data_IF_159021135367
#
_entry.id   IF_159021135367
#
_cell.length_a   1.000
_cell.length_b   1.000
_cell.length_c   1.000
_cell.angle_alpha   90.00
_cell.angle_beta   90.00
_cell.angle_gamma   90.00
#
_symmetry.space_group_name_H-M   'P 1'
#
loop_
_entity.id
_entity.type
_entity.pdbx_description
1 polymer ?
#
# COMPACT_ATOMS: atom_id res chain seq x y z
N UNK A 1 -18.26 -5.26 -8.51
CA UNK A 1 -17.56 -5.88 -9.92
C UNK A 1 -16.44 -6.19 -10.11
N UNK A 2 -15.67 -7.38 -9.21
CA UNK A 2 -14.31 -7.04 -9.54
C UNK A 2 -13.62 -8.67 -9.90
N UNK A 3 -14.49 -9.93 -10.14
CA UNK A 3 -13.93 -10.90 -10.87
C UNK A 3 -13.36 -11.04 -11.90
N UNK A 4 -13.65 -9.69 -12.67
CA UNK A 4 -12.49 -10.26 -14.00
C UNK A 4 -11.27 -9.62 -13.61
N UNK A 5 -11.03 -9.26 -12.39
CA UNK A 5 -9.24 -9.29 -12.10
C UNK A 5 -9.05 -10.57 -11.72
N UNK A 6 -9.23 -11.78 -11.64
CA UNK A 6 -9.40 -13.39 -11.49
C UNK A 6 -9.69 -13.82 -12.84
N UNK A 7 -10.26 -13.62 -13.50
CA UNK A 7 -10.30 -13.58 -14.64
C UNK A 7 -9.27 -13.82 -15.71
N UNK A 8 -8.78 -12.57 -15.63
CA UNK A 8 -7.75 -11.95 -15.97
C UNK A 8 -6.30 -12.17 -15.96
N UNK A 9 -6.20 -13.28 -14.85
CA UNK A 9 -4.97 -13.47 -14.21
C UNK A 9 -4.08 -14.37 -15.28
N UNK A 10 -4.82 -15.24 -15.47
CA UNK A 10 -4.23 -16.20 -16.83
C UNK A 10 -3.11 -15.26 -18.28
N UNK A 11 -4.23 -14.81 -18.08
CA UNK A 11 -3.80 -13.21 -19.36
C UNK A 11 -2.52 -12.42 -19.04
N UNK A 12 -2.86 -11.92 -17.81
CA UNK A 12 -2.08 -11.56 -16.89
C UNK A 12 -0.25 -11.95 -17.16
N UNK A 13 -0.49 -13.14 -16.68
CA UNK A 13 0.71 -13.82 -16.68
C UNK A 13 1.35 -14.12 -17.74
N UNK A 14 0.61 -14.64 -19.07
CA UNK A 14 0.98 -14.88 -20.38
C UNK A 14 1.45 -14.39 -21.06
N UNK A 15 1.75 -12.64 -20.65
CA UNK A 15 2.78 -11.50 -21.44
C UNK A 15 4.10 -12.07 -21.23
N UNK A 16 4.32 -12.78 -19.96
CA UNK A 16 5.63 -13.53 -19.93
C UNK A 16 6.15 -14.46 -20.91
N UNK A 17 5.12 -14.77 -21.63
CA UNK A 17 5.19 -16.38 -22.56
C UNK A 17 5.37 -15.30 -24.24
N UNK A 18 6.94 -16.07 -24.74
CA UNK A 18 6.50 -15.59 -26.21
C UNK A 18 6.66 -16.75 -27.14
N UNK A 19 5.18 -16.68 -27.80
CA UNK A 19 5.13 -17.82 -28.45
C UNK A 19 5.75 -17.90 -29.41
N UNK A 20 6.49 -17.29 -30.57
CA UNK A 20 7.82 -17.38 -31.01
C UNK A 20 8.97 -18.05 -30.53
N UNK A 21 9.24 -18.28 -29.21
CA UNK A 21 10.17 -18.83 -28.43
C UNK A 21 10.08 -20.20 -28.40
N UNK A 22 8.71 -20.23 -27.76
CA UNK A 22 8.00 -21.87 -27.62
C UNK A 22 8.41 -22.28 -29.06
N UNK A 23 7.68 -22.22 -30.15
CA UNK A 23 8.08 -22.33 -31.32
C UNK A 23 9.67 -22.57 -31.92
N UNK A 24 10.28 -21.85 -31.70
CA UNK A 24 11.56 -22.15 -32.01
C UNK A 24 11.78 -23.30 -30.83
N UNK A 25 11.90 -23.64 -29.52
CA UNK A 25 12.69 -24.65 -29.01
C UNK A 25 11.78 -25.40 -29.22
N UNK A 26 10.41 -25.87 -29.60
CA UNK A 26 9.91 -27.09 -30.07
C UNK A 26 10.69 -27.64 -31.61
N UNK A 27 11.03 -26.41 -32.05
CA UNK A 27 11.77 -27.04 -33.52
C UNK A 27 13.26 -27.74 -33.43
N UNK A 28 13.40 -27.26 -32.65
CA UNK A 28 15.23 -27.77 -32.18
C UNK A 28 15.31 -28.75 -30.89
N UNK A 29 13.70 -29.18 -30.36
CA UNK A 29 13.96 -30.73 -29.81
C UNK A 29 13.80 -31.41 -31.02
N UNK A 30 12.82 -30.97 -32.34
CA UNK A 30 12.10 -31.68 -33.68
C UNK A 30 13.82 -32.21 -33.91
N UNK A 31 14.58 -30.91 -34.44
CA UNK A 31 15.95 -31.29 -35.04
C UNK A 31 17.11 -32.45 -34.39
N UNK A 32 16.88 -32.20 -32.64
CA UNK A 32 17.25 -33.13 -32.26
C UNK A 32 17.37 -34.12 -31.59
N UNK A 33 15.78 -35.35 -31.68
CA UNK A 33 15.14 -36.05 -32.34
C UNK A 33 15.13 -37.17 -33.10
N UNK A 34 15.31 -36.31 -34.14
CA UNK A 34 15.69 -36.98 -35.68
C UNK A 34 16.77 -36.83 -35.90
N UNK A 35 18.14 -36.02 -35.43
CA UNK A 35 19.47 -36.57 -34.86
C UNK A 35 19.75 -37.64 -34.39
N UNK A 36 19.20 -37.69 -33.08
CA UNK A 36 19.33 -38.87 -32.56
C UNK A 36 18.51 -40.36 -33.12
N UNK A 37 17.54 -40.63 -33.97
CA UNK A 37 16.90 -41.31 -34.59
C UNK A 37 18.42 -41.44 -36.03
N UNK A 38 18.57 -40.61 -36.51
CA UNK A 38 19.85 -41.11 -37.07
C UNK A 38 20.67 -41.67 -37.22
N UNK A 39 21.46 -41.42 -35.98
CA UNK A 39 22.72 -41.79 -34.96
C UNK A 39 22.27 -43.30 -34.76
N UNK A 40 21.47 -43.61 -34.62
CA UNK A 40 20.67 -45.02 -33.99
C UNK A 40 20.60 -46.15 -35.40
N UNK A 41 19.66 -45.05 -36.32
CA UNK A 41 19.61 -46.07 -38.12
C UNK A 41 21.42 -46.01 -38.35
N UNK A 42 22.00 -45.28 -38.46
CA UNK A 42 23.64 -45.36 -38.99
C UNK A 42 24.20 -46.69 -38.24
N UNK A 43 24.37 -46.62 -36.78
CA UNK A 43 25.47 -47.15 -35.86
C UNK A 43 24.71 -48.26 -35.13
N UNK A 44 23.40 -48.29 -34.47
CA UNK A 44 23.02 -49.20 -34.19
C UNK A 44 21.94 -50.18 -34.87
N UNK A 45 21.32 -50.33 -36.05
CA UNK A 45 20.19 -50.30 -37.07
C UNK A 45 19.94 -52.01 -36.46
N UNK A 46 20.69 -53.02 -36.05
CA UNK A 46 20.22 -54.46 -35.50
C UNK A 46 20.67 -54.65 -34.02
N UNK A 47 20.08 -54.15 -32.90
CA UNK A 47 19.86 -54.44 -31.60
C UNK A 47 20.68 -55.90 -30.96
N UNK A 48 20.04 -56.93 -31.50
CA UNK A 48 20.17 -58.08 -31.36
C UNK A 48 21.82 -58.53 -31.61
N UNK A 49 22.51 -57.60 -32.67
CA UNK A 49 24.14 -57.76 -33.53
C UNK A 49 24.92 -57.26 -32.14
N UNK A 50 24.31 -56.61 -31.13
CA UNK A 50 25.43 -56.18 -30.27
C UNK A 50 25.92 -56.82 -29.02
N UNK A 51 27.29 -56.45 -28.70
CA UNK A 51 27.74 -57.13 -26.93
C UNK A 51 26.35 -57.22 -26.12
N UNK A 52 26.58 -57.89 -25.26
CA UNK A 52 25.10 -57.98 -24.42
C UNK A 52 24.66 -57.51 -22.99
N UNK A 53 26.41 -56.97 -22.88
CA UNK A 53 26.71 -55.96 -21.99
C UNK A 53 26.07 -54.48 -22.06
N UNK A 54 26.36 -54.24 -23.63
CA UNK A 54 25.89 -53.06 -23.80
C UNK A 54 24.73 -52.25 -24.01
N UNK A 55 23.95 -51.80 -22.90
CA UNK A 55 22.52 -51.20 -22.88
C UNK A 55 22.46 -49.91 -23.42
N UNK A 56 23.07 -49.16 -23.82
CA UNK A 56 23.27 -47.79 -24.98
C UNK A 56 22.33 -48.02 -26.22
N UNK A 57 21.98 -49.06 -27.04
CA UNK A 57 20.85 -49.05 -27.88
C UNK A 57 19.80 -49.16 -27.58
N UNK A 58 19.59 -50.43 -26.72
CA UNK A 58 18.10 -50.73 -25.81
C UNK A 58 17.61 -49.74 -25.45
N UNK A 59 18.50 -48.55 -24.98
CA UNK A 59 18.12 -47.90 -23.85
C UNK A 59 17.64 -46.38 -24.97
N UNK A 60 17.75 -46.24 -25.88
CA UNK A 60 18.36 -44.86 -26.93
C UNK A 60 17.29 -45.08 -27.84
N UNK A 61 16.80 -46.44 -27.98
CA UNK A 61 15.98 -46.71 -28.90
C UNK A 61 14.45 -46.60 -28.37
N UNK A 62 14.42 -46.85 -27.06
CA UNK A 62 13.25 -46.71 -26.02
C UNK A 62 12.95 -45.17 -25.98
N UNK A 63 14.03 -44.39 -25.75
CA UNK A 63 13.82 -43.14 -25.35
C UNK A 63 13.45 -42.13 -26.69
N UNK A 64 14.01 -42.85 -27.92
CA UNK A 64 13.78 -42.23 -29.10
C UNK A 64 12.24 -42.23 -29.35
N UNK A 65 11.43 -43.20 -29.00
CA UNK A 65 10.04 -43.63 -28.90
C UNK A 65 8.94 -42.70 -28.10
N UNK A 66 9.59 -42.98 -26.88
CA UNK A 66 8.67 -42.27 -25.65
C UNK A 66 9.44 -40.76 -26.06
N UNK A 67 10.16 -40.23 -26.64
CA UNK A 67 10.40 -38.81 -27.06
C UNK A 67 9.44 -38.66 -28.20
N UNK A 68 9.43 -39.23 -28.82
CA UNK A 68 8.55 -39.07 -30.61
C UNK A 68 7.01 -39.14 -30.18
N UNK A 69 6.65 -39.69 -29.28
CA UNK A 69 5.39 -39.86 -28.68
C UNK A 69 4.91 -38.17 -27.97
N UNK A 70 5.72 -38.11 -26.72
CA UNK A 70 5.95 -36.66 -26.12
C UNK A 70 5.57 -35.69 -27.07
N UNK A 71 6.43 -35.29 -28.14
CA UNK A 71 6.63 -34.55 -29.32
C UNK A 71 5.30 -34.37 -30.29
N UNK A 72 4.94 -35.38 -30.91
CA UNK A 72 3.35 -35.38 -31.05
C UNK A 72 2.63 -34.76 -30.41
N UNK A 73 2.59 -34.66 -29.38
CA UNK A 73 1.15 -34.47 -28.35
C UNK A 73 1.87 -32.75 -28.08
N UNK A 74 3.37 -32.97 -27.87
CA UNK A 74 3.49 -31.08 -27.67
C UNK A 74 3.39 -30.52 -29.01
N UNK A 75 3.33 -31.24 -30.33
CA UNK A 75 3.53 -30.30 -31.46
C UNK A 75 2.04 -29.72 -31.79
N UNK A 76 1.11 -30.74 -31.51
CA UNK A 76 -0.16 -30.55 -31.55
C UNK A 76 -0.69 -29.90 -30.61
N UNK A 77 -0.39 -29.42 -29.18
CA UNK A 77 -0.85 -28.43 -28.12
C UNK A 77 0.13 -27.18 -28.95
N UNK A 78 0.94 -27.28 -29.60
CA UNK A 78 1.68 -25.68 -29.57
C UNK A 78 0.50 -25.29 -30.95
N UNK A 79 0.48 -26.05 -31.96
CA UNK A 79 -0.82 -25.70 -33.21
C UNK A 79 -1.87 -25.83 -32.94
N UNK A 80 -2.56 -26.17 -32.10
CA UNK A 80 -3.68 -25.93 -31.35
C UNK A 80 -3.75 -24.19 -30.44
N UNK A 81 -2.61 -24.20 -29.79
CA UNK A 81 -1.79 -22.94 -29.00
C UNK A 81 -2.20 -21.39 -30.21
N UNK A 82 -1.31 -21.85 -31.29
CA UNK A 82 -1.42 -20.74 -32.12
C UNK A 82 -2.49 -20.20 -33.21
N UNK A 83 -3.48 -21.54 -33.60
CA UNK A 83 -4.53 -21.13 -33.74
C UNK A 83 -5.11 -20.52 -32.46
N UNK A 84 -5.95 -20.75 -31.33
CA UNK A 84 -6.54 -20.37 -30.47
C UNK A 84 -6.11 -18.48 -30.37
N UNK A 85 -4.62 -18.28 -30.41
CA UNK A 85 -4.30 -16.92 -30.35
C UNK A 85 -4.26 -16.88 -31.49
N UNK A 86 -4.36 -17.01 -32.37
CA UNK A 86 -4.43 -15.95 -33.74
C UNK A 86 -6.26 -15.43 -33.87
N UNK A 87 -7.09 -16.60 -33.41
CA UNK A 87 -8.46 -16.56 -33.48
C UNK A 87 -9.20 -15.37 -31.96
N UNK A 88 -8.11 -15.54 -30.83
CA UNK A 88 -8.12 -14.79 -30.15
C UNK A 88 -7.89 -12.83 -30.69
N UNK A 89 -6.83 -13.10 -31.37
CA UNK A 89 -6.60 -11.48 -31.88
C UNK A 89 -7.75 -10.82 -33.05
N UNK A 90 -7.78 -11.85 -33.82
CA UNK A 90 -9.17 -11.55 -34.62
C UNK A 90 -10.64 -11.45 -33.63
N UNK A 91 -11.06 -12.11 -32.75
CA UNK A 91 -11.94 -11.37 -32.38
C UNK A 91 -11.59 -10.02 -31.63
N UNK A 92 -10.75 -9.94 -30.89
CA UNK A 92 -10.47 -8.56 -30.33
C UNK A 92 -10.14 -7.28 -31.20
N UNK A 93 -10.09 -7.42 -32.61
CA UNK A 93 -9.74 -6.84 -34.04
C UNK A 93 -8.31 -6.25 -34.19
N UNK A 94 -7.50 -7.16 -33.24
CA UNK A 94 -6.06 -6.88 -33.27
C UNK A 94 -5.37 -7.18 -34.94
N UNK A 95 -4.22 -6.84 -35.27
CA UNK A 95 -3.56 -7.42 -35.96
C UNK A 95 -3.41 -8.90 -36.03
N UNK A 96 -3.40 -9.69 -36.71
CA UNK A 96 -2.53 -11.26 -36.89
C UNK A 96 -1.31 -11.03 -37.02
N UNK A 97 -0.48 -10.02 -37.29
CA UNK A 97 0.85 -9.82 -36.80
C UNK A 97 1.20 -10.25 -35.20
N UNK A 98 0.85 -9.22 -34.30
CA UNK A 98 0.95 -9.12 -33.12
C UNK A 98 1.52 -10.07 -31.83
N UNK A 99 2.81 -9.88 -31.61
CA UNK A 99 3.13 -11.17 -30.72
C UNK A 99 2.45 -11.44 -29.59
N UNK A 100 2.35 -12.07 -29.19
CA UNK A 100 1.62 -13.14 -27.52
C UNK A 100 2.08 -11.66 -26.30
N UNK A 101 3.46 -10.95 -26.44
CA UNK A 101 3.92 -10.66 -25.87
C UNK A 101 3.06 -8.93 -25.78
N UNK A 102 3.02 -8.05 -27.17
CA UNK A 102 2.08 -7.16 -27.33
C UNK A 102 0.66 -7.26 -26.44
N UNK A 103 -0.03 -8.04 -27.17
CA UNK A 103 -1.46 -8.59 -26.92
C UNK A 103 -1.80 -8.96 -25.64
N UNK A 104 -0.93 -9.88 -24.93
CA UNK A 104 -1.05 -9.70 -22.89
C UNK A 104 -0.78 -9.16 -22.64
N UNK A 105 0.24 -8.51 -23.06
CA UNK A 105 1.07 -6.56 -22.77
C UNK A 105 -0.55 -5.63 -22.48
N UNK A 106 -1.35 -5.87 -22.87
CA UNK A 106 -2.29 -5.00 -22.76
C UNK A 106 -3.14 -5.23 -21.49
N UNK A 107 -3.25 -6.57 -21.25
CA UNK A 107 -4.03 -7.05 -19.94
C UNK A 107 -3.34 -7.09 -19.18
N UNK A 108 -2.16 -7.21 -18.93
CA UNK A 108 -0.82 -6.88 -17.94
C UNK A 108 -1.06 -5.45 -17.71
N UNK A 109 -1.02 -4.76 -18.48
CA UNK A 109 -1.18 -2.79 -17.86
C UNK A 109 -2.40 -2.65 -17.21
N UNK A 110 -3.47 -2.68 -18.14
CA UNK A 110 -4.73 -3.11 -17.48
C UNK A 110 -5.21 -3.40 -16.48
N UNK A 111 -4.57 -4.50 -15.78
CA UNK A 111 -5.28 -5.09 -14.67
C UNK A 111 -3.70 -4.18 -13.30
N UNK A 112 -3.05 -4.27 -13.94
CA UNK A 112 -2.34 -2.97 -12.54
C UNK A 112 -2.69 -1.99 -12.95
N UNK A 113 -3.00 -1.26 -13.57
CA UNK A 113 -3.68 0.13 -13.78
C UNK A 113 -5.03 0.62 -13.00
N UNK A 114 -5.94 -0.87 -13.22
CA UNK A 114 -7.07 -1.04 -12.64
C UNK A 114 -7.25 -1.00 -10.94
N UNK A 115 -6.29 -2.24 -10.79
CA UNK A 115 -6.38 -2.37 -8.93
C UNK A 115 -5.06 -0.81 -8.18
N UNK A 116 -4.66 -0.43 -9.17
CA UNK A 116 -4.26 1.17 -9.06
C UNK A 116 -5.16 1.75 -8.45
N UNK A 117 -6.13 2.63 -9.64
CA UNK A 117 -7.04 3.01 -9.46
C UNK A 117 -7.99 2.80 -8.22
N UNK A 118 -8.43 1.49 -8.26
CA UNK A 118 -9.23 0.73 -6.65
C UNK A 118 -8.55 1.24 -5.78
N UNK A 119 -7.06 1.55 -5.26
CA UNK A 119 -6.94 1.77 -4.10
C UNK A 119 -6.45 2.85 -4.04
N UNK A 120 -6.32 4.08 -4.97
CA UNK A 120 -6.17 6.28 -5.38
C UNK A 120 -7.74 6.12 -4.82
N UNK A 121 -8.53 5.06 -5.49
CA UNK A 121 -10.19 5.75 -5.06
C UNK A 121 -10.09 5.40 -3.38
N UNK A 122 -9.74 4.15 -3.00
CA UNK A 122 -10.51 3.99 -1.88
C UNK A 122 -9.13 4.86 -0.87
N UNK A 123 -8.11 5.40 -0.67
CA UNK A 123 -7.50 6.23 -0.09
C UNK A 123 -7.99 7.36 -0.29
N UNK A 124 -8.55 8.19 -1.19
CA UNK A 124 -9.49 9.34 -1.71
C UNK A 124 -10.71 9.28 -0.83
N UNK A 125 -11.31 8.46 -1.11
CA UNK A 125 -12.47 8.19 -0.03
C UNK A 125 -12.46 8.25 1.39
N UNK A 126 -11.77 7.69 1.91
CA UNK A 126 -10.45 7.60 3.35
C UNK A 126 -10.18 9.05 3.83
N UNK A 127 -9.83 9.54 3.11
CA UNK A 127 -9.11 10.78 3.11
C UNK A 127 -9.99 11.56 3.52
N UNK A 128 -10.96 12.01 2.28
CA UNK A 128 -12.82 13.02 2.77
C UNK A 128 -13.17 12.93 3.96
N UNK A 129 -13.32 11.46 4.39
CA UNK A 129 -14.25 11.14 5.78
C UNK A 129 -13.02 11.66 6.60
N UNK A 130 -11.99 11.61 6.69
CA UNK A 130 -10.84 11.86 7.65
C UNK A 130 -10.70 14.03 7.59
N UNK A 131 -10.83 14.37 6.63
CA UNK A 131 -11.13 15.80 6.58
C UNK A 131 -12.27 16.27 6.84
N UNK A 132 -13.72 15.54 6.89
CA UNK A 132 -14.96 15.80 7.06
C UNK A 132 -15.00 15.85 8.38
N UNK A 133 -14.48 14.67 9.42
CA UNK A 133 -14.57 14.80 10.79
C UNK A 133 -13.48 15.80 11.44
N UNK A 134 -12.25 16.07 10.66
CA UNK A 134 -11.56 17.29 11.11
C UNK A 134 -11.86 18.63 11.18
N UNK A 135 -12.97 19.00 10.08
CA UNK A 135 -13.98 19.76 9.96
C UNK A 135 -15.24 20.18 10.60
N UNK A 136 -15.68 18.84 11.00
CA UNK A 136 -16.58 19.13 11.99
C UNK A 136 -16.05 19.45 13.18
N UNK A 137 -15.21 18.74 14.43
CA UNK A 137 -14.82 18.85 15.29
C UNK A 137 -13.47 19.95 15.58
N UNK A 138 -13.09 21.00 14.64
CA UNK A 138 -12.85 22.20 14.53
C UNK A 138 -13.98 23.12 14.59
N UNK A 139 -14.87 22.99 13.90
CA UNK A 139 -16.35 23.79 13.87
C UNK A 139 -17.06 23.72 15.45
N UNK A 140 -17.42 22.40 16.34
CA UNK A 140 -17.68 22.59 17.17
C UNK A 140 -16.79 22.77 18.30
N UNK A 141 -15.39 22.67 18.03
CA UNK A 141 -14.56 23.44 19.05
C UNK A 141 -14.52 24.79 19.28
N UNK A 142 -14.82 25.41 17.96
CA UNK A 142 -15.00 26.88 17.29
C UNK A 142 -16.30 27.54 18.72
N UNK A 143 -17.53 26.44 17.91
CA UNK A 143 -18.44 26.96 18.51
C UNK A 143 -18.81 26.89 20.00
N UNK A 144 -18.20 25.82 20.56
CA UNK A 144 -17.91 25.31 22.62
C UNK A 144 -17.36 26.90 22.69
N UNK A 145 -15.74 27.43 21.78
CA UNK A 145 -15.27 28.35 22.79
C UNK A 145 -16.32 29.46 22.37
N UNK A 146 -16.71 29.96 21.55
CA UNK A 146 -17.99 30.96 21.36
C UNK A 146 -18.87 31.17 22.57
N UNK A 147 -19.56 29.90 22.73
CA UNK A 147 -20.34 30.02 24.03
C UNK A 147 -19.89 29.70 25.73
N UNK A 148 -18.79 29.41 25.46
CA UNK A 148 -18.31 30.02 27.04
C UNK A 148 -17.64 30.90 26.86
N UNK A 149 -17.18 31.55 25.77
CA UNK A 149 -17.20 33.01 25.98
C UNK A 149 -18.80 34.01 26.00
N UNK A 150 -19.42 33.67 25.73
CA UNK A 150 -20.85 34.69 25.86
C UNK A 150 -21.69 33.86 27.07
N UNK A 151 -21.21 32.54 27.79
CA UNK A 151 -21.80 32.28 29.17
C UNK A 151 -20.62 33.37 30.01
N UNK A 152 -19.70 33.43 30.14
CA UNK A 152 -18.43 34.51 30.70
C UNK A 152 -18.80 36.17 30.73
N UNK A 153 -19.62 36.48 29.43
CA UNK A 153 -20.20 37.70 29.19
C UNK A 153 -21.31 38.00 30.54
N UNK A 154 -22.21 36.84 30.19
CA UNK A 154 -23.95 37.10 30.71
C UNK A 154 -23.56 36.72 32.40
N UNK A 155 -22.02 36.39 32.81
CA UNK A 155 -21.97 36.38 34.38
C UNK A 155 -22.28 37.64 34.94
N UNK A 156 -23.22 37.69 35.69
CA UNK A 156 -23.52 39.29 36.49
C UNK A 156 -22.63 39.64 37.15
N UNK A 157 -22.46 40.52 37.01
CA UNK A 157 -21.16 41.85 37.13
C UNK A 157 -20.90 41.94 38.70
N UNK A 158 -22.10 41.33 39.64
CA UNK A 158 -21.90 40.93 41.28
C UNK A 158 -20.87 39.77 41.48
N UNK A 159 -21.47 38.66 40.80
CA UNK A 159 -20.70 37.01 40.48
C UNK A 159 -19.03 37.36 40.04
N UNK A 160 -18.93 38.31 39.60
CA UNK A 160 -17.75 38.81 39.29
C UNK A 160 -16.84 39.15 40.14
N UNK A 161 -17.54 40.31 40.64
CA UNK A 161 -16.88 41.05 42.33
C UNK A 161 -16.67 40.43 43.15
N UNK A 162 -17.68 39.29 43.83
CA UNK A 162 -17.81 38.17 44.47
C UNK A 162 -16.25 37.59 44.20
N UNK A 163 -16.16 36.71 42.79
CA UNK A 163 -14.97 36.07 42.68
C UNK A 163 -13.51 36.72 42.81
N UNK A 164 -13.45 37.41 42.10
CA UNK A 164 -12.52 38.52 42.42
C UNK A 164 -11.64 38.64 43.92
N UNK A 165 -12.55 39.23 44.83
CA UNK A 165 -12.94 39.44 46.01
C UNK A 165 -12.27 37.97 46.94
N UNK A 166 -12.89 36.98 46.48
CA UNK A 166 -12.68 35.42 46.87
C UNK A 166 -10.93 35.04 46.40
N UNK A 167 -10.65 35.30 45.45
CA UNK A 167 -9.08 35.46 44.36
C UNK A 167 -8.44 36.02 45.03
N UNK A 168 -8.75 37.31 45.50
CA UNK A 168 -7.91 38.25 46.83
C UNK A 168 -7.59 37.84 47.62
N UNK A 169 -8.62 37.62 48.38
CA UNK A 169 -8.16 36.85 50.16
C UNK A 169 -7.35 36.12 49.49
N UNK A 170 -7.76 34.95 48.88
CA UNK A 170 -6.83 33.30 48.75
C UNK A 170 -5.16 33.79 48.25
N UNK A 171 -4.72 35.29 47.66
CA UNK A 171 -3.40 35.43 47.21
C UNK A 171 -3.10 35.74 48.49
N UNK A 172 -3.60 36.85 49.12
CA UNK A 172 -3.09 37.10 50.28
C UNK A 172 -2.90 36.24 51.49
N UNK A 173 -3.38 35.00 51.59
CA UNK A 173 -3.35 33.90 52.44
C UNK A 173 -4.60 33.61 53.27
N UNK A 174 -5.66 34.01 52.67
CA UNK A 174 -6.85 34.03 53.60
C UNK A 174 -7.12 32.36 53.56
N UNK A 175 -6.80 31.83 54.89
CA UNK A 175 -7.64 30.18 54.43
C UNK A 175 -9.27 30.45 54.66
N UNK A 176 -9.90 30.03 53.84
CA UNK A 176 -11.24 29.74 53.81
C UNK A 176 -11.96 28.76 54.96
N UNK A 177 -12.14 29.10 56.01
CA UNK A 177 -12.92 28.40 56.98
C UNK A 177 -13.74 26.88 56.35
N UNK A 178 -13.36 25.98 56.63
CA UNK A 178 -14.30 24.79 55.67
C UNK A 178 -15.51 24.13 57.46
N UNK A 179 -16.34 24.63 57.34
CA UNK A 179 -17.49 24.77 58.12
C UNK A 179 -17.94 23.60 57.91
N UNK A 180 -17.95 22.23 58.81
CA UNK A 180 -18.66 21.49 57.68
C UNK A 180 -20.08 21.23 58.49
N UNK A 181 -21.19 21.28 57.16
CA UNK A 181 -22.48 21.39 57.19
C UNK A 181 -22.59 19.41 57.19
N UNK A 182 -22.70 18.83 58.30
CA UNK A 182 -23.22 17.60 58.38
C UNK A 182 -24.46 17.59 59.20
N UNK A 183 -25.79 17.95 58.30
CA UNK A 183 -26.83 17.64 58.79
C UNK A 183 -27.31 16.83 58.17
N UNK A 184 -27.97 15.20 58.09
CA UNK A 184 -28.56 14.24 57.34
C UNK A 184 -29.70 13.54 57.98
N UNK A 185 -31.25 14.04 58.08
CA UNK A 185 -31.79 13.05 58.07
C UNK A 185 -32.21 11.74 57.20
N UNK A 186 -32.45 10.55 57.47
CA UNK A 186 -32.26 9.46 56.79
C UNK A 186 -33.93 8.95 56.83
N UNK A 187 -33.73 8.58 55.23
CA UNK A 187 -34.59 7.59 54.06
C UNK A 187 -35.80 6.98 54.96
N UNK A 188 -36.58 7.49 53.45
CA UNK A 188 -37.97 6.35 53.35
C UNK A 188 -38.08 7.21 51.94
N UNK A 189 -38.56 6.45 50.57
CA UNK A 189 -38.16 4.69 50.08
C UNK A 189 -38.23 5.23 48.74
N UNK A 190 -37.73 3.84 47.66
CA UNK A 190 -37.64 4.00 46.66
C UNK A 190 -38.86 4.17 45.20
N UNK A 191 -38.86 3.73 44.07
CA UNK A 191 -37.31 3.64 42.92
C UNK A 191 -37.12 4.20 41.62
N UNK A 192 -36.38 4.19 41.57
CA UNK A 192 -36.08 5.15 39.80
C UNK A 192 -36.31 4.05 38.99
N UNK A 193 -36.60 4.18 37.51
CA UNK A 193 -36.97 3.93 36.76
C UNK A 193 -37.49 3.94 35.63
N UNK A 194 -36.26 3.66 34.36
CA UNK A 194 -36.65 3.69 32.75
C UNK A 194 -36.30 4.68 32.11
N UNK A 195 -36.09 5.11 30.69
CA UNK A 195 -35.53 4.06 29.87
C UNK A 195 -33.77 4.39 30.20
N UNK A 196 -32.77 4.20 28.41
CA UNK A 196 -33.66 4.67 27.37
C UNK A 196 -32.12 3.85 26.54
N UNK A 197 -32.69 4.36 25.20
CA UNK A 197 -32.03 3.93 23.80
C UNK A 197 -30.75 4.60 23.76
N UNK A 198 -29.90 4.29 22.85
CA UNK A 198 -29.74 2.89 22.17
C UNK A 198 -29.76 3.24 20.63
N UNK A 199 -28.93 2.62 19.27
CA UNK A 199 -28.81 1.18 19.26
C UNK A 199 -27.20 1.05 19.03
N UNK A 200 -26.92 -0.17 17.99
CA UNK A 200 -26.73 -1.21 17.59
C UNK A 200 -25.31 -2.08 17.43
N UNK A 201 -25.92 -3.31 16.84
CA UNK A 201 -26.23 -4.51 16.21
C UNK A 201 -25.68 -6.19 16.53
N UNK A 202 -26.33 -6.77 15.99
CA UNK A 202 -25.54 -8.07 15.48
C UNK A 202 -24.94 -9.09 16.64
N UNK A 203 -25.11 -10.11 16.14
CA UNK A 203 -24.90 -11.47 16.96
C UNK A 203 -24.30 -12.27 16.47
N UNK A 204 -23.48 -13.57 17.06
CA UNK A 204 -22.75 -14.67 16.44
C UNK A 204 -22.74 -15.54 17.11
N UNK A 205 -22.31 -16.68 16.39
CA UNK A 205 -22.54 -18.27 17.46
C UNK A 205 -21.85 -18.91 18.04
N UNK A 206 -21.69 -19.35 18.65
CA UNK A 206 -20.53 -20.03 19.66
C UNK A 206 -21.07 -21.16 20.93
N UNK A 207 -21.55 -22.28 20.73
CA UNK A 207 -21.89 -23.05 21.93
C UNK A 207 -20.27 -24.23 22.46
N UNK A 208 -20.24 -24.13 23.33
CA UNK A 208 -19.45 -25.16 24.06
C UNK A 208 -18.71 -26.40 23.31
N UNK A 209 -17.43 -26.14 24.10
CA UNK A 209 -16.41 -27.46 24.34
C UNK A 209 -16.19 -27.30 25.69
N UNK A 210 -16.92 -29.10 26.14
CA UNK A 210 -16.13 -28.83 27.36
C UNK A 210 -14.79 -29.24 27.25
N UNK A 211 -13.85 -29.06 28.55
CA UNK A 211 -12.91 -29.90 29.23
C UNK A 211 -12.64 -29.60 30.40
N UNK A 212 -12.04 -30.46 31.39
CA UNK A 212 -11.86 -30.12 32.40
C UNK A 212 -10.26 -30.62 32.71
N UNK A 213 -9.33 -29.82 33.58
CA UNK A 213 -8.52 -29.92 34.24
C UNK A 213 -8.29 -29.63 36.03
N UNK A 214 -7.50 -30.18 36.28
CA UNK A 214 -7.43 -29.62 37.90
C UNK A 214 -6.05 -29.58 38.58
N UNK A 215 -6.16 -28.36 38.99
CA UNK A 215 -4.45 -28.41 39.88
C UNK A 215 -4.62 -27.21 40.68
N UNK A 216 -3.68 -27.39 41.81
CA UNK A 216 -3.24 -27.00 43.15
C UNK A 216 -3.25 -25.37 43.49
N UNK A 217 -2.99 -25.03 44.68
CA UNK A 217 -3.53 -23.56 45.27
C UNK A 217 -2.46 -23.31 46.20
N UNK A 218 -1.37 -22.10 46.35
CA UNK A 218 -0.52 -21.73 47.19
C UNK A 218 -0.58 -19.91 47.19
N UNK A 219 -0.23 -19.64 47.80
CA UNK A 219 -0.50 -17.73 47.41
C UNK A 219 0.93 -17.17 47.00
N UNK A 220 -0.06 -15.81 47.25
CA UNK A 220 0.88 -14.15 47.22
C UNK A 220 1.95 -13.85 46.62
N UNK A 221 1.20 -13.16 45.49
CA UNK A 221 1.58 -11.32 45.72
C UNK A 221 1.04 -10.62 44.78
N UNK A 222 0.41 -9.95 45.77
CA UNK A 222 -0.69 -8.68 45.20
C UNK A 222 -0.10 -7.37 44.68
N UNK A 223 0.69 -7.05 44.06
CA UNK A 223 1.08 -6.04 43.47
C UNK A 223 -0.60 -5.14 42.69
N UNK A 224 -0.53 -3.47 43.31
CA UNK A 224 -1.80 -3.12 43.00
C UNK A 224 -1.48 -2.54 41.98
N UNK A 225 -3.18 -2.47 41.21
CA UNK A 225 -3.27 -1.21 40.01
C UNK A 225 -2.26 0.14 40.13
N UNK A 226 -2.25 0.60 40.93
CA UNK A 226 -1.36 1.98 40.89
C UNK A 226 -0.03 1.76 40.54
N UNK A 227 0.82 0.78 41.22
CA UNK A 227 1.82 0.54 40.67
C UNK A 227 2.58 0.21 39.19
N UNK A 228 1.23 -0.59 38.43
CA UNK A 228 1.27 -0.33 36.96
C UNK A 228 1.40 0.44 36.26
N UNK A 229 0.58 1.63 36.64
CA UNK A 229 0.35 3.38 36.24
C UNK A 229 1.68 3.67 36.84
N UNK A 230 2.25 4.05 37.90
CA UNK A 230 3.53 4.47 38.03
C UNK A 230 4.64 4.08 37.16
N UNK A 231 5.19 3.03 36.84
CA UNK A 231 6.10 2.23 36.23
C UNK A 231 5.82 2.87 34.94
N UNK A 232 4.77 2.76 33.97
CA UNK A 232 4.81 3.11 32.82
C UNK A 232 4.81 4.65 32.80
N UNK A 233 4.38 5.18 33.75
CA UNK A 233 4.56 7.11 33.86
C UNK A 233 5.97 7.18 33.73
N UNK A 234 6.79 6.13 34.31
CA UNK A 234 8.22 6.01 34.45
C UNK A 234 8.98 6.06 33.18
N UNK A 235 8.49 5.10 32.46
CA UNK A 235 8.62 4.49 30.62
C UNK A 235 8.70 5.82 29.81
N UNK A 236 7.13 6.15 29.75
CA UNK A 236 7.31 7.47 29.25
C UNK A 236 7.71 8.45 29.58
N UNK A 237 8.27 9.00 30.72
CA UNK A 237 9.42 9.81 31.27
C UNK A 237 10.64 9.81 30.90
N UNK A 238 11.38 8.44 30.78
CA UNK A 238 12.53 8.03 30.29
C UNK A 238 12.60 8.18 28.43
N UNK A 239 11.28 7.70 28.05
CA UNK A 239 11.68 7.84 26.34
C UNK A 239 11.30 9.90 26.12
N UNK A 240 10.59 10.38 26.31
CA UNK A 240 10.80 12.15 26.33
C UNK A 240 12.57 12.40 26.96
N UNK A 241 12.99 12.11 27.39
CA UNK A 241 14.45 12.50 27.70
C UNK A 241 15.64 11.70 26.57
N UNK A 242 15.19 10.41 26.29
CA UNK A 242 15.91 10.38 24.86
C UNK A 242 15.68 11.04 23.83
N UNK A 243 14.78 12.03 23.57
CA UNK A 243 14.55 12.59 22.36
C UNK A 243 14.65 14.48 22.41
N UNK A 244 16.02 13.97 23.17
CA UNK A 244 17.01 15.01 22.62
C UNK A 244 17.27 16.69 22.65
N UNK A 245 16.41 17.08 23.93
CA UNK A 245 15.63 18.66 23.67
C UNK A 245 17.13 19.74 25.16
N UNK A 246 18.78 19.56 24.47
CA UNK A 246 19.31 19.78 26.07
C UNK A 246 19.54 21.27 25.44
N UNK A 247 19.71 22.09 26.53
CA UNK A 247 19.78 23.47 26.59
C UNK A 247 21.84 23.73 27.04
N UNK A 248 22.42 24.39 26.23
CA UNK A 248 23.95 24.27 26.01
C UNK A 248 24.43 25.10 27.54
N UNK A 249 26.03 24.24 27.80
CA UNK A 249 26.73 24.63 28.72
C UNK A 249 28.03 25.19 27.58
N UNK A 250 28.83 26.33 28.01
CA UNK A 250 30.00 26.75 27.65
C UNK A 250 31.42 26.78 27.88
N UNK A 251 32.27 27.13 27.27
CA UNK A 251 33.08 26.48 27.05
C UNK A 251 34.90 26.42 26.79
N UNK A 252 35.40 25.57 26.63
CA UNK A 252 36.76 25.79 26.38
C UNK A 252 38.04 25.60 25.15
N UNK A 253 38.67 26.36 25.49
CA UNK A 253 39.30 26.88 24.32
C UNK A 253 41.18 26.30 23.55
N UNK A 254 41.11 26.67 22.42
CA UNK A 254 42.37 26.42 21.55
C UNK A 254 42.85 25.21 21.05
N UNK A 255 42.33 25.15 19.53
CA UNK A 255 43.25 24.52 18.70
C UNK A 255 43.54 25.16 17.48
N UNK A 256 44.39 25.28 16.38
CA UNK A 256 44.22 26.91 16.10
C UNK A 256 45.24 25.67 14.32
N UNK A 257 45.05 26.51 13.22
CA UNK A 257 45.46 26.56 11.51
C UNK A 257 44.52 26.03 10.96
N UNK A 258 44.15 25.81 9.74
CA UNK A 258 45.08 26.91 9.10
C UNK A 258 44.18 27.33 7.61
N UNK A 259 44.77 28.52 7.09
CA UNK A 259 43.27 29.01 6.37
C UNK A 259 44.17 28.84 4.54
N UNK A 260 43.25 28.34 3.57
CA UNK A 260 43.01 28.55 2.07
C UNK A 260 41.99 29.59 1.54
N UNK A 261 42.56 29.74 0.45
CA UNK A 261 41.60 30.95 -0.14
C UNK A 261 40.15 30.39 -0.98
N UNK A 262 39.42 31.32 -1.00
CA UNK A 262 38.16 31.26 -2.01
C UNK A 262 38.15 31.57 -3.39
N UNK A 263 37.35 30.39 -4.11
CA UNK A 263 36.70 30.75 -5.24
C UNK A 263 35.76 30.09 -5.80
N UNK A 264 34.62 30.87 -6.42
CA UNK A 264 34.55 31.68 -6.70
C UNK A 264 33.30 31.92 -8.77
N UNK A 265 32.14 31.77 -8.10
CA UNK A 265 30.99 31.98 -8.77
C UNK A 265 30.52 31.00 -9.00
N UNK A 266 29.14 30.94 -9.56
CA UNK A 266 28.84 29.12 -9.65
C UNK A 266 26.89 29.92 -10.14
N UNK A 267 26.41 31.00 -10.13
CA UNK A 267 24.76 31.11 -10.20
C UNK A 267 24.74 32.11 -11.66
N UNK A 268 24.23 31.49 -12.44
CA UNK A 268 23.79 32.21 -13.78
C UNK A 268 23.36 31.42 -14.90
N UNK A 269 23.64 30.01 -14.87
CA UNK A 269 23.53 28.81 -16.20
C UNK A 269 21.35 29.07 -16.03
N UNK A 270 21.21 28.86 -14.90
CA UNK A 270 19.42 28.65 -15.08
C UNK A 270 18.63 29.60 -15.24
N UNK A 271 19.10 30.90 -15.55
CA UNK A 271 18.14 31.97 -15.96
C UNK A 271 18.08 32.30 -17.31
N UNK A 272 19.41 31.80 -17.79
CA UNK A 272 19.54 32.07 -19.83
C UNK A 272 18.73 31.10 -20.28
N UNK A 273 18.43 30.21 -20.32
CA UNK A 273 17.13 28.83 -20.82
C UNK A 273 16.11 29.46 -20.96
N UNK A 274 15.47 29.90 -19.88
CA UNK A 274 14.01 30.29 -19.95
C UNK A 274 13.84 31.76 -20.36
N UNK A 275 14.38 32.41 -21.07
CA UNK A 275 14.25 33.44 -21.89
C UNK A 275 14.06 33.23 -23.75
N UNK A 276 14.78 32.14 -24.05
CA UNK A 276 14.87 32.01 -25.64
C UNK A 276 14.00 31.33 -25.92
N UNK A 277 13.11 30.17 -25.04
CA UNK A 277 11.85 29.91 -25.39
C UNK A 277 10.53 30.22 -25.28
N UNK A 278 10.37 31.48 -24.50
CA UNK A 278 9.51 32.19 -25.21
C UNK A 278 9.43 33.41 -26.41
N UNK A 279 10.63 33.30 -27.66
CA UNK A 279 10.92 34.31 -28.12
C UNK A 279 10.29 33.63 -29.79
N UNK A 280 9.87 32.06 -29.35
CA UNK A 280 9.81 31.29 -30.76
C UNK A 280 8.15 31.32 -31.06
N UNK A 281 7.38 31.47 -30.24
CA UNK A 281 5.91 31.77 -30.07
C UNK A 281 5.06 33.07 -30.39
N UNK A 282 5.80 33.73 -30.73
CA UNK A 282 5.01 35.12 -30.92
C UNK A 282 5.43 35.69 -32.75
N UNK A 283 5.25 34.46 -33.72
CA UNK A 283 5.48 34.53 -34.87
C UNK A 283 4.64 34.00 -35.88
N UNK A 284 3.29 34.25 -36.01
CA UNK A 284 2.09 34.66 -37.18
C UNK A 284 2.61 34.96 -38.30
N UNK A 285 2.29 34.72 -39.49
CA UNK A 285 2.72 34.66 -40.89
C UNK A 285 1.36 33.83 -41.65
N UNK A 286 0.47 34.66 -41.60
CA UNK A 286 -0.46 34.50 -42.36
C UNK A 286 -0.09 33.93 -43.76
N UNK A 287 -1.30 32.89 -44.70
CA UNK A 287 -1.43 32.47 -46.11
C UNK A 287 -1.33 34.16 -46.86
N UNK A 288 -0.83 33.99 -48.47
CA UNK A 288 -1.78 34.82 -49.55
C UNK A 288 -2.76 34.04 -50.66
N UNK A 289 -3.16 34.09 -51.03
CA UNK A 289 -4.17 33.53 -51.75
C UNK A 289 -3.85 33.04 -52.92
N UNK A 290 -4.36 32.15 -54.14
CA UNK A 290 -4.08 31.62 -55.31
C UNK A 290 -3.99 33.20 -56.38
N UNK A 291 -4.23 33.02 -57.38
CA UNK A 291 -4.00 34.29 -58.41
C UNK A 291 -3.42 33.65 -60.00
N UNK A 292 -4.33 33.43 -61.10
CA UNK A 292 -4.34 32.67 -62.17
C UNK A 292 -3.69 32.87 -63.34
N UNK A 293 -3.35 31.95 -64.16
CA UNK A 293 -2.94 31.67 -65.61
C UNK A 293 -2.66 32.85 -66.00
N UNK A 294 -1.29 32.28 -67.13
CA UNK A 294 -0.93 32.73 -68.50
C UNK A 294 -0.68 31.69 -69.03
N UNK A 295 -0.62 31.33 -70.47
CA UNK A 295 -0.59 30.75 -71.49
C UNK A 295 0.37 30.63 -72.55
N UNK A 296 1.21 29.94 -72.84
CA UNK A 296 1.98 29.75 -74.29
C UNK A 296 3.00 28.08 -74.16
#
# INVERSE_FOLDING_TARGET
>A
MEKFLDELQQPEEAYRVRLQEVRKHFGELCVGLNSIRTELEEHFPDTDTLPPDDRYPKSMWRFLQEGTEQLEDLGDTVKQTELNFSETLRYYGEDEKMSSAEFFGIFKTFCTSYRKCQNDNRAAAEKKIVEEKRRQYAEESRLARQKAREEEVVRDPQDAAILDTLLERLRNGDTIPRKSSSIRPIIHRLPGSLITMGTIAASDNGSNKVEVHTGAMEPDNATTPADAVADKAREMLAELQQAGFGVPSRPMSMGALSRGPRAGGGSTRRARARAEARARISGLQAHPEEGPMDIT
#
